data_IF_977809581715
#
_entry.id   IF_977809581715
#
_cell.length_a   1.000
_cell.length_b   1.000
_cell.length_c   1.000
_cell.angle_alpha   90.00
_cell.angle_beta   90.00
_cell.angle_gamma   90.00
#
_symmetry.space_group_name_H-M   'P 1'
#
loop_
_entity.id
_entity.type
_entity.pdbx_description
1 polymer ?
#
# COMPACT_ATOMS: atom_id res chain seq x y z
N UNK A 1 4.36 55.81 -6.69
CA UNK A 1 5.38 55.22 -5.92
C UNK A 1 6.59 54.25 -6.74
N UNK A 2 7.61 54.88 -7.52
CA UNK A 2 8.37 53.85 -8.18
C UNK A 2 9.56 53.13 -7.59
N UNK A 3 9.37 51.92 -7.45
CA UNK A 3 10.13 51.03 -6.30
C UNK A 3 11.20 50.83 -7.37
N UNK A 4 12.15 51.48 -6.65
CA UNK A 4 13.69 50.67 -7.44
C UNK A 4 14.12 49.15 -7.19
N UNK A 5 14.33 48.97 -8.95
CA UNK A 5 14.65 47.44 -9.06
C UNK A 5 15.34 47.16 -8.35
N UNK A 6 16.65 47.94 -8.19
CA UNK A 6 17.46 47.59 -7.06
C UNK A 6 17.13 46.84 -5.71
N UNK A 7 16.17 47.62 -4.97
CA UNK A 7 15.70 46.86 -4.00
C UNK A 7 14.66 45.74 -3.84
N UNK A 8 14.56 44.96 -5.50
CA UNK A 8 14.07 43.51 -5.36
C UNK A 8 15.09 43.05 -5.52
N UNK A 9 16.35 43.36 -6.29
CA UNK A 9 17.54 42.60 -6.68
C UNK A 9 18.05 41.99 -5.32
N UNK A 10 18.54 43.34 -4.12
CA UNK A 10 18.91 43.01 -3.19
C UNK A 10 18.08 42.36 -2.26
N UNK A 11 16.62 41.94 -2.13
CA UNK A 11 15.55 40.81 -1.78
C UNK A 11 16.01 39.93 -2.29
N UNK A 12 15.77 39.30 -3.41
CA UNK A 12 15.96 38.28 -4.20
C UNK A 12 17.50 37.65 -4.45
N UNK A 13 18.65 38.91 -3.87
CA UNK A 13 19.62 38.06 -3.19
C UNK A 13 19.69 37.70 -1.67
N UNK A 14 18.95 38.01 -1.00
CA UNK A 14 19.03 37.69 0.51
C UNK A 14 17.91 36.21 0.69
N UNK A 15 17.13 36.26 -0.08
CA UNK A 15 15.77 35.46 0.19
C UNK A 15 15.17 34.79 -0.80
N UNK A 16 15.99 34.83 -2.46
CA UNK A 16 15.49 34.05 -3.18
C UNK A 16 15.58 32.63 -3.41
N UNK A 17 16.72 31.73 -2.47
CA UNK A 17 17.18 30.58 -2.71
C UNK A 17 15.67 30.33 -1.51
N UNK A 18 15.74 30.82 -0.35
CA UNK A 18 14.90 30.53 0.58
C UNK A 18 13.31 29.80 0.57
N UNK A 19 12.86 31.09 -0.85
CA UNK A 19 11.38 31.48 -1.31
C UNK A 19 11.68 30.02 -2.69
N UNK A 20 12.19 29.82 -3.29
CA UNK A 20 12.90 28.63 -4.80
C UNK A 20 12.46 27.14 -3.53
N UNK A 21 13.43 27.26 -2.35
CA UNK A 21 13.58 26.05 -1.68
C UNK A 21 11.82 25.62 -0.93
N UNK A 22 11.22 26.78 -0.41
CA UNK A 22 9.71 26.73 0.31
C UNK A 22 9.20 26.22 -1.10
N UNK A 23 8.50 26.93 -2.30
CA UNK A 23 7.92 26.30 -3.44
C UNK A 23 8.29 24.81 -3.81
N UNK A 24 9.89 24.43 -3.83
CA UNK A 24 10.24 23.37 -4.31
C UNK A 24 9.98 22.44 -2.70
N UNK A 25 9.42 22.59 -2.11
CA UNK A 25 8.92 21.60 -0.51
C UNK A 25 7.28 22.00 -0.76
N UNK A 26 6.96 22.77 -0.95
CA UNK A 26 5.43 22.62 -1.46
C UNK A 26 4.93 21.87 -2.62
N UNK A 27 5.48 21.97 -3.69
CA UNK A 27 4.89 20.93 -4.87
C UNK A 27 5.65 20.14 -4.72
N UNK A 28 7.01 19.18 -3.76
CA UNK A 28 6.89 17.78 -2.81
C UNK A 28 5.86 17.63 -2.35
N UNK A 29 5.81 18.24 -1.39
CA UNK A 29 4.64 17.99 -0.33
C UNK A 29 2.80 17.51 -1.20
N UNK A 30 2.52 19.22 -1.79
CA UNK A 30 1.56 18.48 -2.59
C UNK A 30 1.50 17.93 -3.61
N UNK A 31 2.66 16.87 -4.56
CA UNK A 31 2.75 16.00 -4.86
C UNK A 31 2.04 14.88 -4.24
N UNK A 32 2.53 14.50 -2.90
CA UNK A 32 2.03 13.55 -2.05
C UNK A 32 0.83 13.44 -0.96
N UNK A 33 0.69 15.11 -0.42
CA UNK A 33 -0.65 15.11 0.03
C UNK A 33 -1.94 15.20 -0.82
N UNK A 34 -2.11 15.09 -1.72
CA UNK A 34 -2.90 15.41 -2.94
C UNK A 34 -3.42 14.09 -2.99
N UNK A 35 -2.30 13.09 -3.75
CA UNK A 35 -3.26 11.46 -4.02
C UNK A 35 -3.54 10.83 -2.68
N UNK A 36 -2.43 11.20 -1.51
CA UNK A 36 -2.78 10.34 0.14
C UNK A 36 -4.13 10.96 1.12
N UNK A 37 -4.52 12.54 0.67
CA UNK A 37 -5.90 12.60 1.13
C UNK A 37 -7.42 11.66 -0.06
N UNK A 38 -6.98 12.12 -1.31
CA UNK A 38 -7.57 10.94 -2.02
C UNK A 38 -8.06 9.86 -1.83
N UNK A 39 -6.71 8.59 -1.26
CA UNK A 39 -6.76 7.62 -0.86
C UNK A 39 -7.57 7.92 -0.01
N UNK A 40 -7.39 8.82 1.32
CA UNK A 40 -7.88 8.55 2.93
C UNK A 40 -9.41 8.68 2.50
N UNK A 41 -9.86 10.09 1.20
CA UNK A 41 -11.05 10.23 1.38
C UNK A 41 -12.08 8.68 1.14
N UNK A 42 -11.08 8.16 -0.37
CA UNK A 42 -11.74 7.18 -0.88
C UNK A 42 -11.79 5.49 -0.02
N UNK A 43 -11.04 5.53 0.90
CA UNK A 43 -11.04 4.27 2.33
C UNK A 43 -12.03 5.08 2.85
N UNK A 44 -12.18 5.76 3.58
CA UNK A 44 -13.90 6.63 4.40
C UNK A 44 -14.95 6.56 3.52
N UNK A 45 -15.09 6.63 2.44
CA UNK A 45 -16.54 6.14 1.65
C UNK A 45 -16.65 4.82 1.32
N UNK A 46 -15.38 4.01 1.03
CA UNK A 46 -15.58 2.90 0.10
C UNK A 46 -15.16 1.71 0.93
N UNK A 47 -14.67 2.41 2.24
CA UNK A 47 -13.27 1.17 2.58
C UNK A 47 -14.54 -0.01 3.07
N UNK A 48 -15.48 0.23 4.12
CA UNK A 48 -15.86 -0.47 4.47
C UNK A 48 -16.51 -1.76 3.56
N UNK A 49 -16.87 -1.03 2.62
CA UNK A 49 -17.55 -2.06 1.19
C UNK A 49 -16.37 -3.07 0.37
N UNK A 50 -14.92 -2.30 0.07
CA UNK A 50 -14.46 -2.87 -0.35
C UNK A 50 -13.99 -3.97 0.62
N UNK A 51 -13.57 -3.47 2.04
CA UNK A 51 -12.56 -4.52 2.83
C UNK A 51 -13.82 -5.49 3.23
N UNK A 52 -15.31 -5.44 3.31
CA UNK A 52 -15.99 -6.79 3.05
C UNK A 52 -15.78 -7.56 1.96
N UNK A 53 -16.10 -6.98 0.60
CA UNK A 53 -15.88 -8.10 -0.14
C UNK A 53 -14.48 -8.60 -0.47
N UNK A 54 -13.62 -7.86 0.07
CA UNK A 54 -12.55 -8.42 0.53
C UNK A 54 -12.19 -9.51 1.06
N UNK A 55 -13.15 -9.25 2.25
CA UNK A 55 -13.00 -10.92 3.22
C UNK A 55 -13.64 -11.58 2.54
N UNK A 56 -15.17 -11.44 2.04
CA UNK A 56 -15.65 -12.71 1.42
C UNK A 56 -14.78 -13.19 0.54
N UNK A 57 -14.28 -12.41 -0.91
CA UNK A 57 -13.69 -13.58 -1.13
C UNK A 57 -12.30 -13.78 -0.75
N UNK A 58 -11.07 -13.44 0.15
CA UNK A 58 -10.59 -14.21 0.98
C UNK A 58 -11.22 -15.44 1.57
N UNK A 59 -12.49 -15.85 1.87
CA UNK A 59 -13.07 -16.39 2.99
C UNK A 59 -13.46 -17.49 2.21
N UNK A 60 -13.77 -17.39 0.72
CA UNK A 60 -14.32 -17.91 0.11
C UNK A 60 -13.06 -18.72 -0.95
N UNK A 61 -11.84 -17.96 -1.15
CA UNK A 61 -11.04 -18.81 -1.63
C UNK A 61 -10.35 -19.72 -0.75
N UNK A 62 -10.29 -19.25 1.05
CA UNK A 62 -9.66 -19.76 2.29
C UNK A 62 -10.68 -21.20 2.23
N UNK A 63 -11.92 -20.91 2.11
CA UNK A 63 -12.34 -22.51 1.97
C UNK A 63 -12.45 -23.57 0.95
N UNK A 64 -12.39 -23.10 -0.25
CA UNK A 64 -12.82 -23.39 -1.83
C UNK A 64 -11.33 -24.33 -2.28
N UNK A 65 -10.02 -23.19 -2.13
CA UNK A 65 -9.06 -23.99 -2.49
C UNK A 65 -7.64 -24.16 -1.56
N UNK A 66 -7.75 -23.14 -0.04
CA UNK A 66 -6.89 -23.70 0.59
C UNK A 66 -7.03 -24.57 1.39
N UNK A 67 -8.39 -24.83 1.87
CA UNK A 67 -8.83 -25.60 2.54
C UNK A 67 -8.62 -27.61 1.69
N UNK A 68 -9.00 -27.14 0.56
CA UNK A 68 -8.88 -28.66 -0.34
C UNK A 68 -7.20 -28.98 -0.65
N UNK A 69 -6.10 -28.01 -0.73
CA UNK A 69 -5.11 -28.20 -0.92
C UNK A 69 -4.56 -28.59 0.57
N UNK A 70 -4.74 -27.78 1.53
CA UNK A 70 -4.13 -28.37 2.98
C UNK A 70 -4.80 -30.01 3.58
N UNK A 71 -5.73 -30.23 2.91
CA UNK A 71 -6.00 -31.51 2.97
C UNK A 71 -5.86 -32.68 2.65
N UNK A 72 -5.56 -32.21 1.27
CA UNK A 72 -4.57 -33.15 0.38
C UNK A 72 -3.30 -33.42 1.24
N UNK A 73 -2.69 -32.50 1.07
CA UNK A 73 -1.16 -32.03 2.02
C UNK A 73 -1.69 -32.90 2.93
N UNK A 74 -2.27 -33.05 3.90
CA UNK A 74 -2.52 -33.17 5.31
C UNK A 74 -2.46 -35.49 4.98
N UNK A 75 -2.94 -35.07 4.05
CA UNK A 75 -3.34 -37.05 3.59
C UNK A 75 -2.37 -37.46 3.34
N UNK A 76 -1.61 -36.75 2.12
CA UNK A 76 -0.19 -37.35 1.80
C UNK A 76 0.65 -37.62 2.91
N UNK A 77 1.08 -36.51 3.73
CA UNK A 77 1.78 -36.78 4.91
C UNK A 77 1.67 -38.02 5.90
N UNK A 78 0.37 -37.90 5.98
CA UNK A 78 -0.41 -39.08 6.77
C UNK A 78 -0.26 -40.60 6.18
N UNK A 79 0.01 -40.29 4.96
CA UNK A 79 0.43 -41.67 4.32
C UNK A 79 1.36 -41.96 4.62
N UNK A 80 2.56 -41.26 4.10
CA UNK A 80 4.16 -41.53 4.54
C UNK A 80 4.71 -41.47 5.91
N UNK A 81 3.77 -40.93 7.09
CA UNK A 81 4.66 -40.95 8.09
C UNK A 81 3.43 -42.27 9.15
N UNK A 82 2.65 -42.05 8.81
CA UNK A 82 1.45 -43.05 9.77
C UNK A 82 0.98 -44.43 8.99
N UNK A 83 1.16 -44.51 7.81
CA UNK A 83 1.04 -46.00 7.05
C UNK A 83 1.55 -46.76 7.16
N UNK A 84 2.15 -48.41 8.24
CA UNK A 84 2.78 -49.09 8.51
C UNK A 84 2.81 -50.43 7.47
N UNK A 85 1.92 -49.71 6.27
CA UNK A 85 2.75 -50.78 4.96
C UNK A 85 2.87 -50.16 3.84
N UNK A 86 3.76 -49.07 4.22
CA UNK A 86 3.78 -47.77 3.06
C UNK A 86 5.47 -48.61 2.90
N UNK A 87 6.42 -48.95 3.52
CA UNK A 87 7.79 -49.88 3.47
C UNK A 87 7.61 -51.44 3.43
N UNK A 88 5.85 -51.89 3.13
CA UNK A 88 6.18 -53.48 3.61
C UNK A 88 5.32 -53.85 2.11
N UNK A 89 5.82 -53.40 1.11
CA UNK A 89 5.40 -53.16 -0.53
C UNK A 89 6.45 -52.95 -1.31
N UNK A 90 7.45 -53.60 -0.75
CA UNK A 90 8.58 -53.62 -1.46
C UNK A 90 9.22 -54.83 -1.53
#
# INVERSE_FOLDING_TARGET
>A
MRGNPMDFALFMERYGYKILLGIMAAVIIGLFAIPALGIATLIKTYGLGIGLVFLIVAAAYGFTVWRRSAEAYAKAHGKYFYDDKWYKRK
#
